data_IF_169764855696
#
_entry.id   IF_169764855696
#
_cell.length_a   1.000
_cell.length_b   1.000
_cell.length_c   1.000
_cell.angle_alpha   90.00
_cell.angle_beta   90.00
_cell.angle_gamma   90.00
#
_symmetry.space_group_name_H-M   'P 1'
#
loop_
_entity.id
_entity.type
_entity.pdbx_description
1 polymer ?
#
# COMPACT_ATOMS: atom_id res chain seq x y z
N UNK A 1 -28.75 -14.34 42.63
CA UNK A 1 -26.53 -14.17 42.26
C UNK A 1 -26.97 -14.45 41.61
N UNK A 2 -27.20 -14.35 40.00
CA UNK A 2 -27.23 -15.13 38.85
C UNK A 2 -26.14 -14.46 38.24
N UNK A 3 -25.54 -15.87 38.72
CA UNK A 3 -23.55 -15.57 37.71
C UNK A 3 -23.94 -15.35 36.13
N UNK A 4 -23.45 -14.40 35.24
CA UNK A 4 -23.44 -14.09 34.43
C UNK A 4 -22.31 -15.06 33.53
N UNK A 5 -22.97 -15.62 33.17
CA UNK A 5 -22.20 -16.70 32.12
C UNK A 5 -21.62 -15.71 31.35
N UNK A 6 -20.36 -15.75 31.32
CA UNK A 6 -19.69 -14.84 30.30
C UNK A 6 -19.07 -16.00 29.32
N UNK A 7 -19.47 -15.47 28.21
CA UNK A 7 -19.53 -16.40 27.35
C UNK A 7 -17.85 -16.63 26.34
N UNK A 8 -17.92 -17.59 26.30
CA UNK A 8 -16.50 -17.90 26.52
C UNK A 8 -15.62 -17.62 25.08
N UNK A 9 -16.16 -16.62 24.00
CA UNK A 9 -15.68 -16.03 23.05
C UNK A 9 -14.85 -15.20 22.74
N UNK A 10 -14.88 -14.10 23.89
CA UNK A 10 -14.26 -13.01 23.77
C UNK A 10 -12.96 -12.84 24.63
N UNK A 11 -12.46 -13.62 25.08
CA UNK A 11 -11.51 -14.55 25.95
C UNK A 11 -9.95 -14.59 24.92
N UNK A 12 -10.46 -15.13 23.44
CA UNK A 12 -9.49 -15.41 22.22
C UNK A 12 -9.14 -14.49 21.60
N UNK A 13 -9.71 -13.51 21.75
CA UNK A 13 -9.69 -11.98 20.67
C UNK A 13 -8.39 -11.12 21.52
N UNK A 14 -7.19 -10.77 21.50
CA UNK A 14 -6.02 -9.86 21.82
C UNK A 14 -5.67 -9.02 21.16
N UNK A 15 -5.23 -8.11 21.87
CA UNK A 15 -4.96 -6.57 21.13
C UNK A 15 -3.67 -7.03 20.14
N UNK A 16 -3.38 -6.54 19.19
CA UNK A 16 -2.07 -7.05 18.68
C UNK A 16 -0.97 -6.34 19.18
N UNK A 17 0.15 -7.29 19.84
CA UNK A 17 1.12 -6.91 20.59
C UNK A 17 2.20 -5.57 20.26
N UNK A 18 2.27 -5.46 18.57
CA UNK A 18 2.96 -4.83 17.79
C UNK A 18 2.46 -2.89 18.04
N UNK A 19 0.89 -3.16 17.97
CA UNK A 19 0.51 -1.73 18.09
C UNK A 19 -0.83 -2.35 18.64
N UNK A 20 -0.93 -2.14 20.29
CA UNK A 20 -2.33 -2.50 21.03
C UNK A 20 -3.19 -2.05 20.33
N UNK A 21 -3.14 -0.07 20.48
CA UNK A 21 -4.26 1.11 20.07
C UNK A 21 -5.01 0.73 18.42
N UNK A 22 -4.54 -0.10 17.51
CA UNK A 22 -4.67 -0.33 16.17
C UNK A 22 -5.88 -0.62 15.75
N UNK A 23 -6.84 -1.12 16.52
CA UNK A 23 -7.67 -1.90 16.44
C UNK A 23 -7.62 -3.12 15.64
N UNK A 24 -6.21 -3.63 15.60
CA UNK A 24 -6.46 -4.79 15.16
C UNK A 24 -6.59 -5.91 16.42
N UNK A 25 -7.01 -7.15 16.88
CA UNK A 25 -7.14 -8.25 17.49
C UNK A 25 -6.87 -9.01 16.81
N UNK A 26 -6.51 -10.27 17.35
CA UNK A 26 -5.64 -11.12 16.94
C UNK A 26 -5.92 -12.84 17.75
N UNK A 27 -6.52 -13.85 17.10
CA UNK A 27 -7.18 -15.14 17.81
C UNK A 27 -6.01 -15.61 18.24
N UNK A 28 -5.04 -15.10 19.45
CA UNK A 28 -4.20 -15.73 20.10
C UNK A 28 -4.15 -16.46 21.31
N UNK A 29 -4.86 -17.83 22.05
CA UNK A 29 -4.81 -18.51 22.76
C UNK A 29 -3.99 -18.40 24.13
N UNK A 30 -2.85 -17.73 23.61
CA UNK A 30 -1.53 -17.23 24.84
C UNK A 30 -1.72 -16.23 25.41
N UNK A 31 -2.86 -15.18 24.95
CA UNK A 31 -3.27 -14.08 25.58
C UNK A 31 -2.17 -12.80 25.25
N UNK A 32 -1.36 -12.98 24.19
CA UNK A 32 -0.48 -12.35 23.82
C UNK A 32 0.10 -11.06 22.72
N UNK A 33 -1.44 -11.78 22.07
CA UNK A 33 -1.69 -11.02 20.91
C UNK A 33 -0.89 -10.88 19.81
N UNK A 34 0.14 -12.03 19.29
CA UNK A 34 1.06 -12.62 18.90
C UNK A 34 0.61 -13.23 17.55
N UNK A 35 1.14 -12.75 16.42
CA UNK A 35 0.87 -13.16 14.90
C UNK A 35 1.61 -14.46 14.74
N UNK A 36 1.30 -15.64 14.83
CA UNK A 36 2.23 -16.72 14.07
C UNK A 36 2.44 -16.60 12.86
N UNK A 37 3.99 -16.24 12.07
CA UNK A 37 4.17 -16.96 10.88
C UNK A 37 5.21 -17.75 10.69
N UNK A 38 5.68 -19.01 9.59
CA UNK A 38 6.03 -20.09 9.39
C UNK A 38 6.91 -19.50 8.12
N UNK A 39 7.81 -19.19 8.28
CA UNK A 39 8.82 -19.61 6.59
C UNK A 39 8.63 -20.71 5.64
N UNK A 40 8.36 -20.50 4.89
CA UNK A 40 7.98 -22.05 3.67
C UNK A 40 9.03 -22.06 2.63
N UNK A 41 9.67 -20.69 2.50
CA UNK A 41 10.51 -21.00 1.54
C UNK A 41 11.69 -19.37 1.49
N UNK A 42 12.62 -18.75 0.50
CA UNK A 42 13.06 -17.70 0.43
C UNK A 42 12.38 -16.15 0.49
N UNK A 43 11.31 -16.10 0.12
CA UNK A 43 10.29 -15.14 -0.03
C UNK A 43 8.95 -15.24 0.74
N UNK A 44 8.37 -16.86 1.09
CA UNK A 44 6.83 -16.81 1.15
C UNK A 44 7.00 -17.21 3.02
N UNK A 45 5.75 -17.22 3.58
CA UNK A 45 5.32 -17.04 4.68
C UNK A 45 3.95 -17.55 4.54
N UNK A 46 3.64 -18.68 5.54
CA UNK A 46 2.32 -19.28 6.62
C UNK A 46 1.58 -17.81 7.64
N UNK A 47 0.92 -17.63 7.73
CA UNK A 47 0.12 -17.31 8.78
C UNK A 47 -1.16 -17.99 9.58
N UNK A 48 -0.33 -18.43 10.73
CA UNK A 48 -1.47 -19.35 11.61
C UNK A 48 -2.63 -19.31 11.87
N UNK A 49 -2.99 -18.03 12.58
CA UNK A 49 -3.91 -17.78 13.47
C UNK A 49 -4.55 -16.42 12.73
N UNK A 50 -6.05 -16.14 13.08
CA UNK A 50 -6.99 -15.46 12.49
C UNK A 50 -6.50 -14.12 13.43
N UNK A 51 -6.75 -13.35 12.58
CA UNK A 51 -6.68 -11.61 13.15
C UNK A 51 -7.92 -10.75 12.46
N UNK A 52 -8.65 -9.84 13.36
CA UNK A 52 -9.72 -9.07 12.16
C UNK A 52 -8.95 -7.34 13.25
N UNK A 53 -9.75 -6.63 11.80
CA UNK A 53 -9.29 -5.16 12.06
C UNK A 53 -10.92 -4.91 12.88
N UNK A 54 -11.13 -3.84 14.16
CA UNK A 54 -12.22 -3.91 14.54
C UNK A 54 -11.65 -2.32 15.48
N UNK A 55 -12.07 -1.46 14.70
CA UNK A 55 -12.59 0.07 14.56
C UNK A 55 -14.38 0.62 14.10
N UNK A 56 -14.90 0.82 14.78
CA UNK A 56 -16.38 0.78 14.93
C UNK A 56 -16.68 2.12 13.96
N UNK A 57 -15.74 2.92 14.08
CA UNK A 57 -15.91 4.36 12.98
C UNK A 57 -15.38 3.73 11.37
N UNK A 58 -14.27 2.95 11.09
CA UNK A 58 -14.21 2.31 9.98
C UNK A 58 -15.15 1.63 9.21
N UNK A 59 -15.53 0.87 10.54
CA UNK A 59 -16.75 -0.63 9.66
C UNK A 59 -18.26 0.39 9.41
N UNK A 60 -18.53 1.25 10.06
CA UNK A 60 -19.81 1.79 9.75
C UNK A 60 -19.55 2.54 8.54
N UNK A 61 -18.07 3.32 8.26
CA UNK A 61 -17.65 3.91 6.80
C UNK A 61 -17.91 3.00 5.90
N UNK A 62 -17.11 1.84 5.91
CA UNK A 62 -17.39 1.00 4.83
C UNK A 62 -18.66 0.19 4.37
N UNK A 63 -19.31 0.27 5.56
CA UNK A 63 -21.18 -0.19 5.62
C UNK A 63 -22.06 0.91 4.88
N UNK A 64 -21.30 2.27 4.91
CA UNK A 64 -22.18 3.50 4.36
C UNK A 64 -21.77 3.01 3.03
N UNK A 65 -20.03 3.12 2.80
CA UNK A 65 -19.72 3.21 1.26
C UNK A 65 -20.89 1.89 0.54
N UNK A 66 -20.61 0.83 0.60
CA UNK A 66 -21.38 -0.23 0.13
C UNK A 66 -22.59 0.06 0.09
N UNK A 67 -23.87 0.57 0.86
CA UNK A 67 -25.14 0.77 1.11
C UNK A 67 -25.57 1.90 -0.26
N UNK A 68 -24.38 3.10 -0.24
CA UNK A 68 -24.70 3.80 -1.10
C UNK A 68 -24.36 3.23 -2.73
N UNK A 69 -23.65 2.28 -2.89
CA UNK A 69 -22.93 1.70 -4.03
C UNK A 69 -24.24 0.63 -4.28
N UNK A 70 -25.45 0.80 -3.92
CA UNK A 70 -26.57 -0.14 -3.75
C UNK A 70 -26.66 -1.78 -2.97
N UNK A 71 -25.90 -1.34 -2.15
CA UNK A 71 -25.79 -3.20 -1.09
C UNK A 71 -27.03 -3.09 -0.58
N UNK A 72 -27.83 -4.21 -0.10
CA UNK A 72 -28.88 -3.66 1.00
C UNK A 72 -27.50 -4.02 2.60
N UNK A 73 -28.33 -3.26 3.40
CA UNK A 73 -27.48 -3.16 4.71
C UNK A 73 -27.17 -4.42 5.49
N UNK A 74 -27.52 -5.41 5.51
CA UNK A 74 -27.30 -7.21 6.19
C UNK A 74 -26.58 -7.28 5.54
N UNK A 75 -26.35 -7.53 3.96
CA UNK A 75 -25.16 -7.62 2.52
C UNK A 75 -24.22 -7.19 3.05
N UNK A 76 -23.85 -5.50 3.02
CA UNK A 76 -22.71 -4.74 3.59
C UNK A 76 -22.13 -4.95 4.73
N UNK A 77 -23.01 -5.31 6.17
CA UNK A 77 -22.42 -5.44 7.40
C UNK A 77 -21.67 -6.98 6.92
N UNK A 78 -22.57 -7.99 6.23
CA UNK A 78 -21.29 -9.22 5.85
C UNK A 78 -20.27 -9.18 5.11
N UNK A 79 -20.51 -8.16 4.64
CA UNK A 79 -19.23 -7.88 3.25
C UNK A 79 -18.41 -7.45 4.19
N UNK A 80 -18.50 -6.00 5.34
CA UNK A 80 -17.53 -5.25 5.88
C UNK A 80 -16.78 -6.23 6.61
N UNK A 81 -17.54 -7.51 7.75
CA UNK A 81 -17.20 -8.13 8.54
C UNK A 81 -16.45 -9.52 7.96
N UNK A 82 -16.47 -9.77 6.53
CA UNK A 82 -15.81 -10.73 5.86
C UNK A 82 -14.25 -9.59 5.39
N UNK A 83 -14.54 -8.32 4.60
CA UNK A 83 -13.40 -8.08 4.22
C UNK A 83 -12.39 -7.19 5.52
N UNK A 84 -12.78 -7.13 6.79
CA UNK A 84 -11.95 -7.06 8.07
C UNK A 84 -11.61 -8.31 8.67
N UNK A 85 -11.56 -9.61 8.45
CA UNK A 85 -10.80 -10.41 8.99
C UNK A 85 -9.69 -11.21 8.18
N UNK A 86 -8.93 -11.38 8.37
CA UNK A 86 -8.36 -12.69 7.90
C UNK A 86 -8.34 -14.03 8.63
N UNK A 87 -8.70 -15.16 7.70
CA UNK A 87 -8.69 -16.31 8.29
C UNK A 87 -7.72 -17.12 7.65
N UNK A 88 -6.74 -17.61 7.99
CA UNK A 88 -5.85 -18.74 8.05
C UNK A 88 -6.35 -19.99 7.21
N UNK A 89 -5.69 -19.88 6.24
CA UNK A 89 -6.32 -21.38 5.00
C UNK A 89 -4.98 -22.16 5.17
N UNK A 90 -5.45 -23.72 5.05
CA UNK A 90 -4.22 -24.59 4.95
C UNK A 90 -3.24 -24.03 4.35
N UNK A 91 -3.09 -23.35 3.12
CA UNK A 91 -2.04 -22.77 2.32
C UNK A 91 -2.25 -21.62 2.26
N UNK A 92 -1.62 -20.62 2.59
CA UNK A 92 -1.98 -19.23 2.86
C UNK A 92 -0.94 -18.57 2.23
N UNK A 93 0.75 -18.59 1.19
CA UNK A 93 1.49 -18.29 1.16
C UNK A 93 1.43 -16.88 1.03
N UNK A 94 1.97 -16.59 1.62
CA UNK A 94 2.40 -14.46 1.64
C UNK A 94 3.67 -14.20 1.67
N UNK A 95 4.24 -13.04 1.35
CA UNK A 95 5.56 -12.06 1.29
C UNK A 95 5.02 -11.11 2.11
N UNK A 96 4.37 -11.23 3.11
CA UNK A 96 3.35 -9.95 4.03
C UNK A 96 3.53 -8.36 2.90
N UNK A 97 3.86 -7.57 3.17
CA UNK A 97 3.91 -6.68 1.91
C UNK A 97 4.28 -7.11 0.67
N UNK A 98 4.53 -6.65 -0.57
CA UNK A 98 5.14 -7.27 -1.80
C UNK A 98 5.79 -5.83 -2.15
N UNK A 99 7.02 -5.91 -1.48
CA UNK A 99 8.04 -4.63 -1.67
C UNK A 99 9.05 -5.27 -2.33
N UNK A 100 9.48 -4.42 -3.70
CA UNK A 100 10.89 -4.83 -4.40
C UNK A 100 11.75 -4.89 -3.62
N UNK A 101 12.76 -5.70 -4.31
CA UNK A 101 13.96 -5.57 -3.39
C UNK A 101 14.44 -4.23 -3.23
N UNK A 102 15.08 -3.64 -4.25
CA UNK A 102 15.50 -2.56 -4.44
C UNK A 102 14.75 -0.94 -3.98
N UNK A 103 13.61 -1.50 -3.38
CA UNK A 103 12.74 -0.55 -2.18
C UNK A 103 12.95 -0.75 -0.86
N UNK A 104 13.84 -2.05 -0.83
CA UNK A 104 13.80 -2.82 0.88
C UNK A 104 14.35 -1.36 2.17
N UNK A 105 15.20 -0.98 1.10
CA UNK A 105 15.72 0.28 1.96
C UNK A 105 15.14 1.51 2.35
N UNK A 106 14.07 1.92 1.95
CA UNK A 106 12.91 2.46 2.15
C UNK A 106 11.73 2.09 3.47
N UNK A 107 11.41 0.64 2.39
CA UNK A 107 10.13 0.43 3.66
C UNK A 107 10.48 -1.97 3.79
N UNK A 108 10.80 -2.11 4.85
CA UNK A 108 10.43 -3.57 5.26
C UNK A 108 9.08 -4.46 4.32
N UNK A 109 8.96 -5.57 3.91
CA UNK A 109 8.10 -6.55 3.71
C UNK A 109 6.91 -6.61 5.13
N UNK A 110 7.52 -6.19 6.49
CA UNK A 110 6.95 -6.46 7.49
C UNK A 110 7.36 -5.02 8.58
N UNK A 111 6.17 -4.76 9.88
CA UNK A 111 6.11 -3.57 10.39
C UNK A 111 4.58 -3.44 11.09
N UNK A 112 4.62 -2.18 11.06
CA UNK A 112 3.15 -1.96 11.58
C UNK A 112 1.85 -1.50 10.49
N UNK A 113 2.36 -1.82 9.37
CA UNK A 113 1.54 -2.19 8.17
C UNK A 113 1.21 -3.17 7.88
N UNK A 114 1.45 -4.58 8.43
CA UNK A 114 1.65 -5.97 7.90
C UNK A 114 0.06 -6.58 7.81
N UNK A 115 -0.06 -6.43 9.47
CA UNK A 115 -1.59 -6.87 9.18
C UNK A 115 -2.71 -6.17 8.28
N UNK A 116 -2.32 -4.78 8.28
CA UNK A 116 -3.17 -4.20 6.69
C UNK A 116 -3.16 -4.59 5.33
N UNK A 117 -1.68 -5.35 5.51
CA UNK A 117 -1.41 -6.01 4.32
C UNK A 117 -1.90 -7.07 3.61
N UNK A 118 -2.34 -7.92 4.59
CA UNK A 118 -2.50 -9.05 4.74
C UNK A 118 -3.74 -9.55 4.26
N UNK A 119 -4.74 -8.18 5.05
CA UNK A 119 -6.05 -8.34 4.90
C UNK A 119 -6.17 -7.35 3.18
N UNK A 120 -5.60 -6.74 3.05
CA UNK A 120 -5.40 -6.06 1.77
C UNK A 120 -4.92 -6.91 0.58
N UNK A 121 -4.85 -7.62 0.45
CA UNK A 121 -4.28 -8.81 -0.47
C UNK A 121 -5.64 -10.18 -0.39
N UNK A 122 -5.97 -9.57 0.47
CA UNK A 122 -6.93 -11.40 0.58
C UNK A 122 -8.29 -10.02 -0.33
N UNK A 123 -8.02 -9.02 0.04
CA UNK A 123 -9.56 -8.02 -0.81
C UNK A 123 -9.36 -8.02 -1.93
N UNK A 124 -8.25 -8.09 -2.36
CA UNK A 124 -7.55 -7.95 -3.96
C UNK A 124 -7.29 -9.44 -4.82
N UNK A 125 -8.41 -9.96 -5.84
CA UNK A 125 -8.08 -10.67 -6.04
C UNK A 125 -7.73 -10.50 -7.50
N UNK A 126 -7.97 -11.75 -8.15
CA UNK A 126 -7.08 -11.71 -9.65
C UNK A 126 -8.44 -10.90 -10.69
N UNK A 127 -9.41 -10.62 -10.18
CA UNK A 127 -10.20 -10.00 -10.69
C UNK A 127 -11.16 -8.56 -10.12
N UNK A 128 -10.63 -7.88 -11.09
CA UNK A 128 -11.19 -6.28 -10.73
C UNK A 128 -12.30 -5.60 -10.22
N UNK A 129 -12.00 -5.02 -9.25
CA UNK A 129 -13.45 -4.52 -8.51
C UNK A 129 -14.40 -5.69 -7.79
N UNK A 130 -13.69 -6.97 -7.51
CA UNK A 130 -13.99 -7.63 -6.55
C UNK A 130 -13.71 -7.99 -5.39
N UNK A 131 -13.89 -9.11 -4.36
CA UNK A 131 -13.49 -9.35 -3.19
C UNK A 131 -14.84 -9.00 -2.39
N UNK A 132 -14.56 -9.12 -0.79
CA UNK A 132 -15.37 -8.81 -0.09
C UNK A 132 -16.39 -7.09 0.19
N UNK A 133 -15.55 -6.01 -0.78
CA UNK A 133 -15.54 -4.91 -0.66
C UNK A 133 -16.28 -4.57 -2.41
N UNK A 134 -16.42 -5.77 -2.81
CA UNK A 134 -16.42 -5.02 -4.81
C UNK A 134 -15.95 -3.95 -5.03
N UNK A 135 -14.69 -3.63 -5.12
CA UNK A 135 -14.19 -2.13 -5.35
C UNK A 135 -12.80 -1.89 -4.75
N UNK A 136 -11.37 -2.28 -5.72
CA UNK A 136 -10.34 -2.44 -5.38
C UNK A 136 -10.12 -1.18 -4.62
N UNK A 137 -10.35 -0.02 -5.47
CA UNK A 137 -10.46 0.98 -4.88
C UNK A 137 -10.76 1.94 -3.89
N UNK A 138 -11.71 1.05 -3.04
CA UNK A 138 -12.06 1.30 -1.55
C UNK A 138 -10.96 -0.04 -0.76
N UNK A 139 -10.81 -0.93 -1.08
CA UNK A 139 -9.86 -1.64 -0.26
C UNK A 139 -8.55 -1.34 -0.18
N UNK A 140 -8.07 -0.11 -1.47
CA UNK A 140 -6.71 0.69 -1.32
C UNK A 140 -6.97 2.05 -0.25
N UNK A 141 -8.53 1.96 -0.34
CA UNK A 141 -8.46 3.54 0.84
C UNK A 141 -8.52 2.44 2.45
N UNK A 142 -9.18 1.32 2.52
CA UNK A 142 -9.23 0.53 3.69
C UNK A 142 -8.10 0.18 4.24
N UNK A 143 -7.36 -0.14 3.45
CA UNK A 143 -5.85 -0.23 3.63
C UNK A 143 -5.03 0.99 3.95
N UNK A 144 -4.84 2.30 3.63
CA UNK A 144 -4.66 2.99 4.51
C UNK A 144 -5.23 3.43 5.66
N UNK A 145 -6.24 3.52 6.07
CA UNK A 145 -7.13 3.78 7.21
C UNK A 145 -6.70 2.58 8.60
N UNK A 146 -6.75 1.38 8.04
CA UNK A 146 -5.73 0.38 8.70
C UNK A 146 -4.36 0.67 9.28
N UNK A 147 -3.38 1.15 8.02
CA UNK A 147 -2.20 1.69 8.18
C UNK A 147 -2.35 2.76 9.47
N UNK A 148 -3.03 4.04 9.20
CA UNK A 148 -3.51 4.99 10.06
C UNK A 148 -3.69 4.96 11.62
N UNK A 149 -4.66 3.66 11.75
CA UNK A 149 -4.58 3.24 13.12
C UNK A 149 -3.52 2.43 13.49
N UNK A 150 -3.23 1.51 13.36
CA UNK A 150 -1.68 1.02 13.46
C UNK A 150 -0.25 1.89 13.44
N UNK A 151 -0.69 3.19 13.40
CA UNK A 151 0.23 4.16 13.59
C UNK A 151 1.75 3.87 12.87
N UNK A 152 1.36 3.70 11.44
CA UNK A 152 2.27 4.28 10.70
C UNK A 152 2.32 5.39 10.44
N UNK A 153 3.68 6.49 9.98
CA UNK A 153 3.59 7.67 9.40
C UNK A 153 3.34 7.88 8.59
N UNK A 154 2.62 9.70 9.01
CA UNK A 154 1.22 10.09 7.76
C UNK A 154 2.48 9.87 6.34
N UNK A 155 3.10 10.74 6.51
CA UNK A 155 4.11 10.37 4.74
C UNK A 155 4.29 8.81 3.89
N UNK A 156 4.42 8.25 5.23
CA UNK A 156 4.80 6.19 4.93
C UNK A 156 3.53 6.04 3.94
N UNK A 157 2.13 6.29 4.87
CA UNK A 157 0.93 5.71 4.38
C UNK A 157 0.08 6.03 3.34
N UNK A 158 0.66 7.47 3.08
CA UNK A 158 0.25 7.85 1.87
C UNK A 158 1.06 7.19 0.56
N UNK A 159 2.75 6.87 0.63
CA UNK A 159 3.18 6.49 -0.51
C UNK A 159 2.68 4.90 -0.50
N UNK A 160 2.69 4.59 0.70
CA UNK A 160 2.02 3.14 0.33
C UNK A 160 0.75 2.96 -0.20
N UNK A 161 0.01 3.91 -0.09
CA UNK A 161 -1.25 3.72 -0.65
C UNK A 161 -1.62 4.14 -2.16
N UNK A 162 -0.63 6.00 -2.56
CA UNK A 162 -0.30 5.57 -3.66
C UNK A 162 0.57 4.46 -4.63
N UNK A 163 1.08 3.85 -4.12
CA UNK A 163 2.14 2.45 -4.67
C UNK A 163 0.92 1.64 -4.71
N UNK A 164 -0.23 1.05 -3.62
CA UNK A 164 -1.62 0.16 -4.40
C UNK A 164 -2.55 0.90 -4.95
N UNK A 165 -2.49 1.87 -5.10
CA UNK A 165 -3.56 2.86 -6.16
C UNK A 165 -3.01 2.82 -7.65
N UNK A 166 -1.67 3.05 -7.96
CA UNK A 166 -1.10 2.98 -8.90
C UNK A 166 -1.16 1.46 -9.78
N UNK A 167 -0.74 0.33 -8.93
CA UNK A 167 -0.67 -0.95 -9.29
C UNK A 167 -2.35 -1.48 -9.70
N UNK A 168 -3.54 -0.66 -8.80
CA UNK A 168 -5.40 -1.25 -8.82
C UNK A 168 -5.28 -0.36 -10.77
N UNK A 169 -4.83 1.05 -10.98
CA UNK A 169 -5.13 1.12 -12.00
C UNK A 169 -4.19 0.79 -13.33
N UNK A 170 -3.61 0.32 -13.26
CA UNK A 170 -2.85 -0.79 -13.97
C UNK A 170 -2.98 -1.99 -14.01
N UNK A 171 -3.43 -2.45 -13.09
CA UNK A 171 -4.39 -4.09 -13.36
C UNK A 171 -5.61 -3.93 -13.79
N UNK A 172 -6.09 -3.01 -13.52
CA UNK A 172 -7.64 -2.30 -14.12
C UNK A 172 -8.33 -2.20 -15.38
N UNK A 173 -6.51 -1.99 -16.19
CA UNK A 173 -6.71 -1.81 -17.57
C UNK A 173 -7.46 -1.12 -18.31
N UNK A 174 -7.90 -0.79 -19.64
CA UNK A 174 -8.63 0.37 -20.25
C UNK A 174 -7.56 1.63 -20.20
N UNK A 175 -9.03 2.73 -19.65
CA UNK A 175 -8.84 4.09 -19.88
C UNK A 175 -8.00 4.19 -18.64
N UNK A 176 -8.01 3.95 -17.21
CA UNK A 176 -7.67 3.18 -16.21
C UNK A 176 -5.90 2.98 -16.24
N UNK A 177 -5.37 2.33 -17.05
CA UNK A 177 -4.03 2.39 -17.76
C UNK A 177 -3.68 3.51 -17.91
N UNK A 178 -4.18 3.84 -19.57
CA UNK A 178 -4.03 5.10 -20.14
C UNK A 178 -3.68 6.44 -18.83
N UNK A 179 -4.61 6.68 -18.52
CA UNK A 179 -4.78 7.67 -17.26
C UNK A 179 -3.19 7.75 -16.30
N UNK A 180 -3.30 6.49 -16.17
CA UNK A 180 -1.53 6.43 -15.17
C UNK A 180 -0.58 6.38 -16.38
N UNK A 181 -0.69 6.01 -17.63
CA UNK A 181 0.54 6.28 -18.31
C UNK A 181 0.86 7.89 -19.10
N UNK A 182 -0.24 8.57 -19.43
CA UNK A 182 -0.22 10.02 -19.23
C UNK A 182 0.09 10.96 -18.15
N UNK A 183 -0.46 10.42 -16.60
CA UNK A 183 0.45 11.00 -15.81
C UNK A 183 1.64 10.69 -15.41
N UNK A 184 2.32 9.52 -15.90
CA UNK A 184 3.17 9.14 -15.88
C UNK A 184 4.53 10.17 -16.75
N UNK A 185 4.03 10.22 -18.07
CA UNK A 185 4.26 11.18 -19.12
C UNK A 185 5.01 12.76 -18.62
N UNK A 186 3.51 13.37 -18.09
CA UNK A 186 3.30 14.57 -17.37
C UNK A 186 4.10 14.64 -16.62
N UNK A 187 4.38 13.49 -15.40
CA UNK A 187 4.65 13.54 -14.13
C UNK A 187 6.73 13.99 -14.78
N UNK A 188 7.12 13.05 -15.75
CA UNK A 188 8.26 13.32 -15.92
C UNK A 188 8.78 14.41 -16.72
N UNK A 189 7.90 15.00 -17.85
CA UNK A 189 8.09 16.25 -18.65
C UNK A 189 8.10 17.07 -17.45
N UNK A 190 7.36 17.30 -15.80
CA UNK A 190 7.06 18.17 -15.24
C UNK A 190 8.49 18.15 -14.35
N UNK A 191 8.67 16.72 -13.76
CA UNK A 191 9.89 16.72 -13.30
C UNK A 191 11.25 17.38 -13.65
N UNK A 192 11.23 16.90 -15.30
CA UNK A 192 12.78 17.46 -15.77
C UNK A 192 12.65 18.45 -16.34
N UNK A 193 11.27 19.49 -16.02
CA UNK A 193 11.10 20.94 -16.10
C UNK A 193 11.64 21.63 -15.05
N UNK A 194 11.59 20.91 -13.98
CA UNK A 194 11.34 21.43 -12.62
C UNK A 194 13.26 21.60 -12.36
N UNK A 195 13.54 20.59 -12.36
CA UNK A 195 14.61 20.15 -11.68
C UNK A 195 15.98 21.34 -12.90
N UNK A 196 15.37 21.26 -14.26
CA UNK A 196 16.28 21.99 -15.14
C UNK A 196 15.81 23.48 -14.98
N UNK A 197 15.22 24.02 -14.74
CA UNK A 197 14.84 25.15 -14.17
C UNK A 197 15.46 25.77 -12.89
N UNK A 198 15.34 24.89 -11.76
CA UNK A 198 15.89 24.90 -10.72
C UNK A 198 17.48 24.80 -11.33
N UNK A 199 18.44 24.20 -11.54
CA UNK A 199 19.41 24.00 -11.89
C UNK A 199 20.14 25.32 -13.03
N UNK A 200 19.19 25.90 -13.49
CA UNK A 200 19.63 27.20 -14.78
C UNK A 200 19.52 28.56 -13.14
N UNK A 201 18.14 28.31 -12.88
CA UNK A 201 18.07 29.25 -11.69
C UNK A 201 19.40 29.33 -10.96
N UNK A 202 20.13 28.38 -9.72
CA UNK A 202 21.05 28.96 -9.17
C UNK A 202 22.17 27.90 -9.40
N UNK A 203 22.49 27.52 -11.02
CA UNK A 203 24.07 26.77 -10.79
C UNK A 203 24.09 27.67 -12.61
N UNK A 204 23.29 28.24 -13.15
CA UNK A 204 23.67 28.75 -14.69
C UNK A 204 23.74 27.76 -15.46
N UNK A 205 23.22 26.41 -15.58
CA UNK A 205 23.80 25.69 -16.28
C UNK A 205 23.08 25.91 -17.81
N UNK A 206 22.94 24.88 -18.94
CA UNK A 206 22.58 25.30 -20.01
C UNK A 206 21.05 24.65 -19.90
N UNK A 207 19.77 25.42 -20.49
CA UNK A 207 18.87 24.73 -20.49
C UNK A 207 17.61 25.20 -21.36
N UNK A 208 16.85 24.64 -22.04
CA UNK A 208 16.61 25.23 -23.29
C UNK A 208 15.23 26.19 -23.38
N UNK A 209 15.22 26.87 -22.58
CA UNK A 209 13.85 28.14 -22.18
C UNK A 209 15.27 29.37 -21.85
N UNK A 210 14.39 30.50 -22.45
CA UNK A 210 14.92 31.65 -21.96
C UNK A 210 14.10 32.28 -20.49
N UNK A 211 12.83 31.64 -20.25
CA UNK A 211 12.32 31.73 -18.67
C UNK A 211 12.61 31.16 -17.67
N UNK A 212 13.63 30.33 -17.52
CA UNK A 212 13.84 29.41 -16.11
C UNK A 212 12.40 29.48 -15.45
N UNK A 213 12.31 30.47 -14.44
CA UNK A 213 11.64 31.02 -13.36
C UNK A 213 9.82 30.60 -13.84
N UNK A 214 9.43 31.27 -15.31
CA UNK A 214 8.51 30.79 -15.60
C UNK A 214 7.95 28.90 -16.20
N UNK A 215 8.78 28.22 -16.35
CA UNK A 215 8.39 27.09 -16.46
C UNK A 215 8.95 26.35 -15.16
N UNK A 216 9.55 26.61 -14.23
CA UNK A 216 9.57 25.93 -12.94
C UNK A 216 8.05 26.35 -12.18
N UNK A 217 7.39 27.60 -12.87
CA UNK A 217 6.22 27.66 -11.77
C UNK A 217 4.94 26.65 -12.70
N UNK A 218 4.87 26.73 -14.08
CA UNK A 218 4.54 25.77 -14.93
C UNK A 218 5.00 24.39 -14.14
N UNK A 219 5.94 23.75 -14.09
CA UNK A 219 5.83 22.71 -13.89
C UNK A 219 5.80 22.42 -12.30
N UNK A 220 5.81 22.91 -11.43
CA UNK A 220 4.70 22.64 -10.16
C UNK A 220 3.55 22.90 -10.12
N UNK A 221 3.24 23.97 -11.09
CA UNK A 221 0.91 23.74 -11.81
C UNK A 221 1.01 22.23 -11.78
N UNK A 222 2.15 21.47 -13.25
CA UNK A 222 1.43 20.33 -13.69
C UNK A 222 0.83 19.32 -12.51
N UNK A 223 1.63 19.38 -11.05
CA UNK A 223 1.44 17.92 -10.66
C UNK A 223 -0.23 18.78 -9.93
N UNK A 224 -0.45 19.29 -9.99
CA UNK A 224 -2.27 19.38 -9.86
C UNK A 224 -2.83 19.26 -10.94
N UNK A 225 -2.45 19.76 -11.98
CA UNK A 225 -3.22 19.62 -13.55
C UNK A 225 -3.28 18.04 -13.80
N UNK A 226 -2.01 17.31 -13.56
CA UNK A 226 -2.08 15.60 -13.60
C UNK A 226 -3.18 15.15 -12.72
N UNK A 227 -3.38 15.53 -11.36
CA UNK A 227 -3.81 14.95 -10.21
C UNK A 227 -5.17 14.27 -10.42
N UNK A 228 -6.52 14.91 -10.74
CA UNK A 228 -7.55 14.22 -11.61
C UNK A 228 -7.43 12.97 -12.54
N UNK A 229 -6.43 13.09 -13.27
CA UNK A 229 -6.14 11.80 -14.33
C UNK A 229 -6.18 10.41 -12.98
N UNK A 230 -6.56 10.41 -11.91
CA UNK A 230 -6.08 9.46 -11.09
C UNK A 230 -7.95 9.63 -10.30
N UNK A 231 -8.39 10.39 -10.68
CA UNK A 231 -10.54 10.65 -10.34
C UNK A 231 -10.38 10.74 -8.61
N UNK A 232 -11.17 9.93 -8.14
CA UNK A 232 -11.14 9.36 -6.47
C UNK A 232 -10.34 9.45 -5.77
N UNK A 233 -9.90 9.17 -6.22
CA UNK A 233 -8.26 9.11 -5.86
C UNK A 233 -7.03 9.85 -6.13
N UNK A 234 -6.90 11.46 -6.64
CA UNK A 234 -6.35 12.29 -7.16
C UNK A 234 -5.30 12.39 -5.72
N UNK A 235 -5.33 12.61 -4.36
CA UNK A 235 -5.06 12.94 -3.65
C UNK A 235 -3.60 12.06 -3.66
N UNK A 236 -3.97 10.86 -4.15
CA UNK A 236 -2.75 9.68 -3.93
C UNK A 236 -1.81 9.92 -5.41
N UNK A 237 -1.85 10.42 -6.40
CA UNK A 237 -1.56 10.96 -7.10
C UNK A 237 -0.47 11.96 -6.94
N UNK A 238 -0.67 13.11 -6.15
CA UNK A 238 -0.20 14.26 -5.73
C UNK A 238 1.37 13.45 -4.35
N UNK A 239 0.81 13.03 -4.16
CA UNK A 239 1.48 12.08 -3.09
C UNK A 239 3.01 11.35 -4.09
N UNK A 240 2.34 11.00 -4.92
CA UNK A 240 3.36 10.10 -5.47
C UNK A 240 4.05 11.00 -6.41
N UNK A 241 3.67 12.08 -6.96
CA UNK A 241 4.56 12.75 -7.76
C UNK A 241 5.49 13.44 -7.34
N UNK A 242 4.85 14.29 -5.69
CA UNK A 242 5.95 14.27 -4.80
C UNK A 242 7.62 13.32 -4.05
N UNK A 243 6.95 12.33 -3.98
CA UNK A 243 7.44 11.24 -3.24
C UNK A 243 8.60 10.88 -4.22
N UNK A 244 8.02 10.84 -5.54
CA UNK A 244 9.29 10.59 -7.18
C UNK A 244 10.20 11.44 -6.59
N UNK A 245 10.34 13.03 -6.11
CA UNK A 245 11.25 13.17 -6.21
C UNK A 245 12.51 12.82 -5.90
N UNK A 246 12.37 12.75 -4.54
CA UNK A 246 13.29 11.88 -3.72
C UNK A 246 13.44 10.11 -3.50
N UNK A 247 12.41 9.47 -3.78
CA UNK A 247 12.02 8.24 -4.19
C UNK A 247 13.37 7.69 -5.22
N UNK A 248 12.56 8.20 -6.45
CA UNK A 248 13.36 7.61 -7.48
C UNK A 248 14.78 7.79 -7.66
N UNK A 249 15.27 8.68 -7.18
CA UNK A 249 16.59 8.81 -7.38
C UNK A 249 17.71 7.73 -6.36
N UNK A 250 16.71 7.90 -5.24
CA UNK A 250 17.04 6.39 -4.75
C UNK A 250 16.93 5.58 -4.88
N UNK A 251 15.92 4.97 -5.07
CA UNK A 251 15.37 3.56 -5.54
C UNK A 251 16.11 2.93 -7.10
N UNK A 252 16.34 4.11 -8.45
CA UNK A 252 17.21 3.63 -9.09
C UNK A 252 18.64 3.62 -9.05
N UNK A 253 19.31 4.51 -7.76
CA UNK A 253 20.76 4.13 -7.24
C UNK A 253 20.89 2.79 -6.75
N UNK A 254 19.92 1.97 -5.72
CA UNK A 254 19.32 0.97 -5.03
C UNK A 254 19.31 0.05 -6.13
N UNK A 255 18.57 0.45 -7.34
CA UNK A 255 17.94 -0.65 -8.13
C UNK A 255 19.49 -1.56 -9.10
N UNK A 256 20.69 -0.38 -9.24
CA UNK A 256 21.89 -0.17 -10.24
C UNK A 256 22.73 -1.54 -9.19
N UNK A 257 22.57 -1.03 -8.17
CA UNK A 257 23.48 -1.76 -6.72
C UNK A 257 23.10 -2.86 -7.03
N UNK A 258 21.61 -3.23 -6.81
CA UNK A 258 21.29 -4.58 -6.10
C UNK A 258 21.26 -5.22 -7.64
N UNK A 259 21.41 -4.58 -9.23
CA UNK A 259 21.18 -5.66 -10.52
C UNK A 259 22.66 -6.20 -10.64
N UNK A 260 23.93 -4.87 -9.90
CA UNK A 260 25.16 -5.35 -10.27
C UNK A 260 25.81 -6.79 -8.72
N UNK A 261 24.93 -6.35 -7.52
CA UNK A 261 24.83 -7.37 -6.96
C UNK A 261 24.69 -9.15 -7.51
N UNK A 262 23.43 -9.19 -8.67
CA UNK A 262 22.85 -9.99 -9.07
C UNK A 262 23.89 -10.75 -10.17
N UNK A 263 24.64 -9.68 -10.77
CA UNK A 263 25.15 -9.93 -11.52
C UNK A 263 26.33 -11.14 -11.09
N UNK A 264 27.08 -10.26 -9.99
CA UNK A 264 28.09 -10.93 -8.86
C UNK A 264 27.94 -11.88 -8.52
N UNK A 265 26.72 -12.26 -8.05
CA UNK A 265 26.27 -13.85 -7.66
C UNK A 265 25.85 -14.68 -9.13
N UNK A 266 25.83 -14.27 -10.31
CA UNK A 266 25.85 -14.86 -11.36
C UNK A 266 26.40 -15.40 -11.81
N UNK A 267 28.21 -14.52 -11.59
CA UNK A 267 29.38 -14.85 -11.84
C UNK A 267 29.67 -15.59 -10.74
N UNK A 268 29.49 -15.71 -9.53
CA UNK A 268 30.19 -16.40 -8.85
C UNK A 268 29.84 -17.67 -8.64
N UNK A 269 27.93 -18.00 -8.86
CA UNK A 269 28.09 -19.29 -9.82
C UNK A 269 28.45 -20.09 -10.90
N UNK A 270 28.28 -19.27 -11.75
CA UNK A 270 29.25 -19.89 -12.77
C UNK A 270 30.68 -20.49 -12.71
N UNK A 271 31.45 -19.46 -12.01
CA UNK A 271 32.72 -20.33 -11.30
C UNK A 271 33.17 -20.95 -10.46
N UNK A 272 31.70 -21.95 -10.03
CA UNK A 272 30.90 -22.81 -8.91
C UNK A 272 31.58 -22.26 -7.66
N UNK A 273 31.81 -20.88 -7.37
CA UNK A 273 31.68 -20.87 -6.30
C UNK A 273 30.05 -20.42 -5.65
N UNK A 274 29.84 -21.15 -4.70
CA UNK A 274 28.68 -21.16 -3.85
C UNK A 274 28.44 -20.99 -2.25
#
# INVERSE_FOLDING_TARGET
MVMAEHTSGDERWVSWRVAPESGFVVDDPTGRGEVEIAQTDERQFLVRNAFRFDDPAVEEYLVGQLIDRGTTEPQARRAVDTARTFVPRDDNPTDLASIPRFLRWFENPYGRHSLAALIHDELITGTVNSGALGSDTLSDRFFREMMRTSGVPWLKRWIMWSAVALRTRWVAGGWRRLSVVVWLLLSVVGISAAVGSTGALLFGWPWPTSSPAVLLALSLLMIFVAAPLWGRQWAASLVAAVAALWLLPAAIVAYFAYALYLLSERVARAVGLR
#
